data_IF_635080876382
#
_entry.id   IF_635080876382
#
_cell.length_a   1.000
_cell.length_b   1.000
_cell.length_c   1.000
_cell.angle_alpha   90.00
_cell.angle_beta   90.00
_cell.angle_gamma   90.00
#
_symmetry.space_group_name_H-M   'P 1'
#
loop_
_entity.id
_entity.type
_entity.pdbx_description
1 polymer ?
#
# COMPACT_ATOMS: atom_id res chain seq x y z
N UNK A 1 25.01 -5.91 13.68
CA UNK A 1 24.63 -4.88 15.09
C UNK A 1 24.87 -3.69 14.33
N UNK A 2 23.58 -2.27 13.68
CA UNK A 2 24.75 -0.97 13.84
C UNK A 2 25.73 -0.20 14.16
N UNK A 3 26.66 0.01 13.69
CA UNK A 3 27.69 0.88 14.43
C UNK A 3 27.38 2.59 14.80
N UNK A 4 26.54 2.51 16.15
CA UNK A 4 25.76 3.95 16.68
C UNK A 4 26.84 4.40 17.32
N UNK A 5 28.23 3.74 17.62
CA UNK A 5 28.93 4.45 18.40
C UNK A 5 29.75 5.57 18.83
N UNK A 6 29.55 6.57 17.41
CA UNK A 6 29.59 7.97 16.79
C UNK A 6 28.67 8.45 16.47
N UNK A 7 26.83 8.20 16.23
CA UNK A 7 26.13 8.95 16.34
C UNK A 7 25.45 9.90 17.26
N UNK A 8 25.18 10.94 16.91
CA UNK A 8 24.41 11.51 17.53
C UNK A 8 23.59 11.63 16.80
N UNK A 9 21.47 11.00 17.85
CA UNK A 9 20.50 11.52 17.20
C UNK A 9 19.79 12.58 17.34
N UNK A 10 20.24 13.89 17.93
CA UNK A 10 19.80 14.65 18.44
C UNK A 10 20.25 15.92 17.15
N UNK A 11 21.45 15.55 16.57
CA UNK A 11 21.87 16.63 15.44
C UNK A 11 21.11 16.73 13.83
N UNK A 12 21.86 17.63 12.99
CA UNK A 12 21.18 17.31 12.28
C UNK A 12 21.28 16.21 11.19
N UNK A 13 20.15 15.74 10.50
CA UNK A 13 20.66 14.51 9.51
C UNK A 13 21.57 14.69 8.63
N UNK A 14 22.44 13.65 8.23
CA UNK A 14 23.44 13.91 7.17
C UNK A 14 22.60 12.86 5.89
N UNK A 15 22.27 14.12 5.15
CA UNK A 15 21.93 13.63 3.47
C UNK A 15 22.93 12.63 2.99
N UNK A 16 23.57 12.06 3.06
CA UNK A 16 24.85 11.24 2.49
C UNK A 16 24.41 9.65 3.31
N UNK A 17 23.59 9.87 4.29
CA UNK A 17 23.12 8.60 5.03
C UNK A 17 21.69 7.97 4.11
N UNK A 18 21.10 6.89 5.18
CA UNK A 18 20.19 6.42 4.39
C UNK A 18 18.97 7.22 4.93
N UNK A 19 17.79 6.72 5.25
CA UNK A 19 16.35 7.10 5.40
C UNK A 19 16.72 7.48 7.15
N UNK A 20 16.09 8.95 7.66
CA UNK A 20 16.12 9.31 8.62
C UNK A 20 17.36 9.70 8.91
N UNK A 21 18.82 9.84 8.00
CA UNK A 21 19.93 10.18 8.44
C UNK A 21 20.63 8.93 8.73
N UNK A 22 20.34 8.03 9.14
CA UNK A 22 21.05 6.83 9.83
C UNK A 22 22.00 6.06 8.90
N UNK A 23 23.04 6.00 9.38
CA UNK A 23 24.24 4.88 8.85
C UNK A 23 24.14 3.77 8.57
N UNK A 24 22.57 3.38 8.19
CA UNK A 24 22.51 2.07 8.22
C UNK A 24 22.59 1.17 6.76
N UNK A 25 22.64 -0.12 6.59
CA UNK A 25 23.17 -0.69 5.30
C UNK A 25 22.15 -1.79 5.41
N UNK A 26 21.56 -2.44 4.01
CA UNK A 26 20.68 -3.50 4.09
C UNK A 26 21.13 -4.51 5.08
N UNK A 27 22.48 -4.49 4.84
CA UNK A 27 22.66 -6.28 5.99
C UNK A 27 22.50 -6.14 7.29
N UNK A 28 22.83 -4.65 8.05
CA UNK A 28 22.59 -4.00 9.31
C UNK A 28 21.11 -4.07 9.89
N UNK A 29 20.31 -3.47 8.75
CA UNK A 29 18.88 -2.96 8.98
C UNK A 29 17.94 -3.99 9.74
N UNK A 30 16.75 -3.90 10.62
CA UNK A 30 16.17 -4.90 10.57
C UNK A 30 15.03 -4.91 9.90
N UNK A 31 14.29 -3.61 9.79
CA UNK A 31 13.47 -3.27 8.73
C UNK A 31 13.81 -2.65 7.39
N UNK A 32 13.97 -3.56 6.14
CA UNK A 32 14.04 -2.92 5.00
C UNK A 32 12.86 -2.58 4.41
N UNK A 33 13.06 -0.95 3.49
CA UNK A 33 11.77 -0.51 3.48
C UNK A 33 12.07 -0.36 1.36
N UNK A 34 11.00 -1.04 0.56
CA UNK A 34 10.92 -0.92 -0.25
C UNK A 34 10.08 -0.18 -1.00
N UNK A 35 10.87 0.83 -2.07
CA UNK A 35 10.29 1.45 -2.49
C UNK A 35 9.83 1.60 -4.19
N UNK A 36 8.64 1.07 -4.32
CA UNK A 36 7.67 0.91 -5.14
C UNK A 36 7.17 2.21 -6.02
N UNK A 37 7.82 2.88 -6.81
CA UNK A 37 7.60 3.88 -7.54
C UNK A 37 6.22 4.00 -8.86
N UNK A 38 5.38 3.28 -8.91
CA UNK A 38 4.35 3.02 -9.55
C UNK A 38 2.84 3.19 -9.06
N UNK A 39 2.30 4.21 -10.58
CA UNK A 39 0.53 4.88 -10.26
C UNK A 39 0.30 4.40 -11.39
N UNK A 40 0.13 3.55 -12.27
CA UNK A 40 -0.45 2.92 -13.42
C UNK A 40 -1.91 3.16 -14.01
N UNK A 41 -2.30 3.09 -12.74
CA UNK A 41 -3.98 2.68 -12.59
C UNK A 41 -4.54 3.61 -11.77
N UNK A 42 -3.75 4.67 -11.37
CA UNK A 42 -4.72 6.12 -10.82
C UNK A 42 -5.67 6.62 -11.60
N UNK A 43 -6.89 7.05 -11.04
CA UNK A 43 -7.99 7.60 -11.94
C UNK A 43 -8.31 8.70 -11.45
N UNK A 44 -8.13 9.21 -11.11
CA UNK A 44 -8.36 10.71 -10.57
C UNK A 44 -6.75 11.49 -10.52
N UNK A 45 -6.24 11.90 -8.93
CA UNK A 45 -5.40 12.90 -8.85
C UNK A 45 -4.01 11.58 -9.30
N UNK A 46 -2.51 11.94 -9.82
CA UNK A 46 -1.82 11.52 -10.64
C UNK A 46 -0.96 12.24 -9.54
N UNK A 47 0.58 11.58 -9.37
CA UNK A 47 1.83 11.99 -9.04
C UNK A 47 2.41 10.76 -7.89
N UNK A 48 1.18 9.66 -7.80
CA UNK A 48 2.06 8.73 -6.30
C UNK A 48 3.13 8.33 -6.79
N UNK A 49 3.70 7.54 -7.85
CA UNK A 49 5.02 7.18 -8.55
C UNK A 49 6.23 7.91 -7.63
N UNK A 50 6.10 9.37 -7.48
CA UNK A 50 6.94 10.33 -6.64
C UNK A 50 7.02 10.21 -5.06
N UNK A 51 5.81 9.67 -4.19
CA UNK A 51 5.82 9.15 -2.79
C UNK A 51 6.86 8.78 -2.29
N UNK A 52 7.88 7.79 -2.78
CA UNK A 52 8.85 7.16 -2.25
C UNK A 52 9.96 8.05 -2.23
N UNK A 53 10.31 8.85 -3.08
CA UNK A 53 11.05 9.83 -3.03
C UNK A 53 11.05 11.35 -2.14
N UNK A 54 9.65 11.75 -2.53
CA UNK A 54 9.21 13.20 -1.38
C UNK A 54 9.23 12.27 0.39
N UNK A 55 8.81 11.33 0.54
CA UNK A 55 9.14 10.85 1.98
C UNK A 55 10.41 10.34 2.09
N UNK A 56 11.35 10.02 1.23
CA UNK A 56 12.59 9.71 1.94
C UNK A 56 13.21 11.35 2.26
N UNK A 57 12.79 12.24 1.75
CA UNK A 57 13.50 13.63 1.59
C UNK A 57 12.82 14.29 2.77
N UNK A 58 11.67 13.92 3.74
CA UNK A 58 10.68 14.35 4.51
C UNK A 58 11.37 13.92 5.21
N UNK A 59 11.32 12.16 5.50
CA UNK A 59 12.60 11.24 6.46
C UNK A 59 13.50 12.05 7.42
N UNK A 60 14.16 12.79 6.98
CA UNK A 60 15.74 13.79 7.08
C UNK A 60 15.38 14.65 7.78
N UNK A 61 13.94 15.43 8.14
CA UNK A 61 13.22 16.16 9.09
C UNK A 61 12.38 15.31 10.30
N UNK A 62 12.51 14.29 10.62
CA UNK A 62 11.93 14.02 11.58
C UNK A 62 12.62 13.82 13.16
N UNK A 63 12.56 13.78 14.18
CA UNK A 63 13.73 13.05 15.28
C UNK A 63 13.65 11.73 15.44
N UNK A 64 14.55 11.35 15.69
CA UNK A 64 14.94 10.04 16.31
C UNK A 64 14.48 9.86 17.27
N UNK A 65 14.36 10.39 18.37
CA UNK A 65 13.73 10.43 19.32
C UNK A 65 11.99 10.28 20.03
N UNK A 66 11.46 9.07 20.10
CA UNK A 66 9.68 8.67 20.73
C UNK A 66 10.23 8.61 21.91
N UNK A 67 9.06 9.29 22.75
CA UNK A 67 8.56 8.73 24.28
C UNK A 67 8.47 7.43 24.41
N UNK A 68 7.67 6.83 23.43
CA UNK A 68 7.12 4.90 24.07
C UNK A 68 8.21 4.45 23.18
N UNK A 69 8.97 4.75 22.52
CA UNK A 69 10.37 3.80 22.52
C UNK A 69 11.42 4.89 21.99
N UNK A 70 11.90 4.82 23.32
CA UNK A 70 13.40 5.95 22.82
C UNK A 70 14.23 5.03 22.16
N UNK A 71 14.43 4.03 22.33
CA UNK A 71 15.68 3.64 20.91
C UNK A 71 15.06 3.07 20.37
N UNK A 72 13.95 3.01 19.74
CA UNK A 72 13.56 2.42 18.36
C UNK A 72 14.43 2.60 17.22
N UNK A 73 15.10 3.83 17.56
CA UNK A 73 15.94 4.50 15.90
C UNK A 73 17.54 2.94 16.06
N UNK A 74 17.73 2.64 16.82
CA UNK A 74 18.91 1.73 16.77
C UNK A 74 18.74 0.24 16.58
N UNK A 75 17.03 0.11 16.09
CA UNK A 75 16.95 -0.71 15.86
C UNK A 75 17.20 -1.13 13.97
N UNK A 76 17.90 0.14 13.43
CA UNK A 76 18.31 -0.42 12.20
C UNK A 76 17.05 -0.73 11.07
N UNK A 77 16.88 0.83 10.48
CA UNK A 77 16.16 1.05 8.96
C UNK A 77 16.90 1.48 7.84
N UNK A 78 16.71 1.12 6.60
CA UNK A 78 17.37 0.65 5.73
C UNK A 78 15.97 0.52 4.53
N UNK A 79 16.33 1.88 3.64
CA UNK A 79 15.36 2.06 2.30
C UNK A 79 16.21 1.97 1.31
N UNK A 80 15.58 0.78 0.92
CA UNK A 80 16.68 0.69 -0.87
C UNK A 80 16.59 1.87 -1.92
N UNK A 81 17.54 2.01 -2.88
CA UNK A 81 17.37 2.90 -3.33
C UNK A 81 16.22 2.72 -4.34
N UNK A 82 15.34 4.10 -4.81
CA UNK A 82 14.23 3.62 -5.82
C UNK A 82 14.28 3.10 -7.62
N UNK A 83 14.30 1.86 -7.44
CA UNK A 83 14.16 1.48 -9.10
C UNK A 83 14.35 2.23 -10.07
N UNK A 84 15.14 2.65 -11.15
CA UNK A 84 15.03 3.93 -12.57
C UNK A 84 14.10 3.11 -13.70
N UNK A 85 14.14 2.02 -13.49
CA UNK A 85 13.83 1.54 -14.75
C UNK A 85 12.47 0.89 -14.45
N UNK A 86 11.78 0.86 -13.18
CA UNK A 86 10.64 0.50 -12.43
C UNK A 86 10.16 1.61 -13.04
N UNK A 87 10.52 2.81 -12.35
CA UNK A 87 9.87 4.09 -11.91
C UNK A 87 9.46 4.43 -14.17
N UNK A 88 10.45 4.57 -14.84
CA UNK A 88 10.33 4.53 -16.19
C UNK A 88 9.53 3.91 -17.03
N UNK A 89 9.17 2.58 -16.81
CA UNK A 89 7.81 1.47 -16.72
C UNK A 89 6.56 2.03 -15.98
N UNK A 90 6.41 2.63 -15.18
CA UNK A 90 5.35 3.36 -14.74
C UNK A 90 5.37 4.53 -15.02
N UNK A 91 5.79 5.26 -15.33
CA UNK A 91 5.96 6.56 -16.06
C UNK A 91 4.94 6.14 -17.72
N UNK A 92 5.99 5.12 -18.23
CA UNK A 92 5.49 5.06 -19.90
C UNK A 92 3.90 4.49 -19.64
N UNK A 93 3.97 3.28 -18.79
CA UNK A 93 2.26 2.72 -18.64
C UNK A 93 0.97 3.63 -18.52
N UNK A 94 2.02 4.45 -17.52
CA UNK A 94 0.61 6.02 -17.20
C UNK A 94 0.11 6.71 -17.56
N UNK A 95 0.74 7.01 -18.99
CA UNK A 95 0.69 7.60 -20.02
C UNK A 95 -0.03 6.59 -21.01
N UNK A 96 0.02 5.42 -21.26
CA UNK A 96 -0.45 4.75 -21.66
C UNK A 96 -2.05 4.88 -21.24
N UNK A 97 -2.52 4.24 -20.11
CA UNK A 97 -3.21 4.04 -19.35
C UNK A 97 -4.30 5.52 -19.63
N UNK A 98 -3.59 7.01 -19.24
CA UNK A 98 -4.84 7.89 -19.39
C UNK A 98 -5.02 7.89 -20.56
N UNK A 99 -4.71 7.92 -22.21
CA UNK A 99 -4.97 8.00 -23.37
C UNK A 99 -6.04 6.82 -23.57
N UNK A 100 -5.72 5.61 -22.40
CA UNK A 100 -6.77 4.63 -22.49
C UNK A 100 -8.18 5.11 -21.63
N UNK A 101 -7.89 5.78 -20.45
CA UNK A 101 -9.14 6.08 -19.72
C UNK A 101 -9.72 7.42 -20.33
N UNK A 102 -8.82 8.25 -21.23
CA UNK A 102 -9.59 9.40 -21.38
C UNK A 102 -10.93 9.01 -23.18
N UNK A 103 -10.03 8.03 -23.47
CA UNK A 103 -10.92 7.09 -24.75
C UNK A 103 -12.10 6.27 -24.81
N UNK A 104 -11.82 5.74 -22.91
CA UNK A 104 -13.48 5.08 -22.66
C UNK A 104 -14.38 6.19 -21.64
N UNK A 105 -13.55 7.26 -21.29
CA UNK A 105 -14.86 7.91 -20.72
C UNK A 105 -15.52 8.82 -21.83
N UNK A 106 -15.32 8.88 -23.00
CA UNK A 106 -16.04 9.30 -24.27
C UNK A 106 -17.01 8.52 -24.35
N UNK A 107 -17.09 7.06 -24.16
CA UNK A 107 -18.59 6.29 -24.46
C UNK A 107 -18.41 5.80 -25.74
N UNK A 108 -16.22 5.98 -26.09
CA UNK A 108 -15.84 5.01 -26.87
C UNK A 108 -15.77 3.46 -27.24
N UNK A 109 -15.90 2.44 -27.86
CA UNK A 109 -15.83 0.64 -27.87
C UNK A 109 -14.35 0.71 -28.38
N UNK A 110 -14.13 0.14 -27.13
CA UNK A 110 -12.27 -0.66 -27.18
C UNK A 110 -11.80 -1.42 -28.38
N UNK A 111 -12.91 -2.37 -28.45
CA UNK A 111 -12.70 -3.64 -29.43
C UNK A 111 -12.95 -2.90 -30.62
N UNK A 112 -13.48 -1.76 -31.07
CA UNK A 112 -13.32 -0.91 -32.61
C UNK A 112 -11.75 -0.39 -32.67
N UNK A 113 -11.08 -0.40 -31.37
CA UNK A 113 -9.68 0.35 -31.42
C UNK A 113 -8.97 -0.54 -31.52
N UNK A 114 -8.17 -0.82 -32.52
CA UNK A 114 -6.71 -1.88 -32.11
C UNK A 114 -5.71 -1.46 -30.68
N UNK A 115 -5.29 0.05 -31.35
CA UNK A 115 -4.35 0.33 -30.51
C UNK A 115 -5.04 0.30 -28.86
N UNK A 116 -6.10 0.99 -28.50
CA UNK A 116 -6.96 0.97 -27.19
C UNK A 116 -6.85 -0.33 -26.71
N UNK A 117 -7.26 -1.08 -27.75
CA UNK A 117 -6.97 -2.60 -27.13
C UNK A 117 -5.68 -3.32 -26.83
N UNK A 118 -4.82 -2.65 -27.41
CA UNK A 118 -3.30 -2.99 -26.72
C UNK A 118 -2.80 -2.24 -25.61
N UNK A 119 -2.99 -1.20 -26.05
CA UNK A 119 -3.09 -0.61 -24.61
C UNK A 119 -3.13 -0.95 -23.17
N UNK A 120 -4.78 -1.86 -23.32
CA UNK A 120 -5.23 -2.42 -21.92
C UNK A 120 -4.80 -3.69 -21.52
N UNK A 121 -4.18 -4.79 -22.57
CA UNK A 121 -3.42 -5.28 -22.66
C UNK A 121 -1.89 -5.08 -21.97
N UNK A 122 -1.56 -4.53 -22.70
CA UNK A 122 -0.03 -3.76 -22.01
C UNK A 122 -0.39 -3.13 -20.37
N UNK A 123 -0.72 -2.70 -20.21
CA UNK A 123 -1.27 -2.17 -18.70
C UNK A 123 -1.70 -3.42 -17.91
N UNK A 124 -2.60 -4.10 -18.13
CA UNK A 124 -2.74 -5.49 -17.52
C UNK A 124 -1.57 -6.40 -17.60
N UNK A 125 -0.90 -6.15 -18.26
CA UNK A 125 0.61 -7.29 -18.24
C UNK A 125 1.77 -6.48 -17.15
N UNK A 126 1.64 -4.82 -17.06
CA UNK A 126 2.25 -4.10 -16.35
C UNK A 126 1.86 -4.45 -14.89
N UNK A 127 1.04 -4.46 -14.55
CA UNK A 127 0.46 -4.85 -13.32
C UNK A 127 0.49 -6.57 -12.64
N UNK A 128 0.57 -7.78 -14.00
CA UNK A 128 1.72 -8.81 -13.82
C UNK A 128 3.09 -8.60 -13.30
N UNK A 129 3.55 -7.88 -13.97
CA UNK A 129 5.18 -7.34 -13.71
C UNK A 129 5.48 -6.81 -12.63
N UNK A 130 4.48 -5.69 -11.87
CA UNK A 130 4.63 -5.35 -10.83
C UNK A 130 4.37 -6.55 -9.59
N UNK A 131 3.29 -7.10 -9.73
CA UNK A 131 3.34 -8.04 -8.68
C UNK A 131 4.36 -8.95 -8.51
N UNK A 132 5.01 -9.57 -9.77
CA UNK A 132 6.00 -10.50 -9.55
C UNK A 132 6.93 -9.88 -9.53
N UNK A 133 7.59 -8.78 -10.22
CA UNK A 133 8.83 -7.93 -9.42
C UNK A 133 8.97 -7.60 -7.85
N UNK A 134 7.84 -7.26 -7.14
CA UNK A 134 7.28 -6.88 -5.71
C UNK A 134 7.35 -8.26 -4.99
N UNK A 135 6.98 -9.56 -5.71
CA UNK A 135 6.89 -11.21 -4.67
C UNK A 135 8.50 -11.12 -4.54
N UNK A 136 9.08 -11.26 -5.73
CA UNK A 136 10.50 -11.47 -5.46
C UNK A 136 11.50 -10.86 -5.06
N UNK A 137 11.46 -9.20 -4.97
CA UNK A 137 11.99 -8.38 -4.05
C UNK A 137 11.79 -8.71 -2.67
N UNK A 138 10.62 -8.73 -1.99
CA UNK A 138 9.83 -9.27 -1.11
C UNK A 138 10.66 -10.52 -0.07
N UNK A 139 10.74 -11.47 -1.13
CA UNK A 139 11.04 -13.19 -0.40
C UNK A 139 12.36 -13.37 -0.84
N UNK A 140 13.21 -12.61 -1.30
CA UNK A 140 14.26 -11.95 -0.81
C UNK A 140 14.63 -11.41 0.57
N UNK A 141 14.20 -10.48 0.97
CA UNK A 141 14.38 -9.69 2.10
C UNK A 141 13.86 -10.70 3.07
N UNK A 142 12.67 -11.62 3.39
CA UNK A 142 12.44 -12.37 4.11
C UNK A 142 12.79 -13.31 4.44
N UNK A 143 13.40 -14.03 3.11
CA UNK A 143 14.72 -15.11 3.42
C UNK A 143 16.11 -14.76 3.80
N UNK A 144 16.17 -13.86 3.94
CA UNK A 144 17.28 -13.08 4.69
C UNK A 144 17.04 -12.75 6.20
N UNK A 145 15.58 -12.81 6.92
CA UNK A 145 15.37 -12.24 7.85
C UNK A 145 14.65 -11.54 7.97
N UNK A 146 14.80 -10.36 7.15
CA UNK A 146 14.49 -8.85 7.74
C UNK A 146 13.29 -8.81 7.64
N UNK A 147 12.71 -7.67 8.24
CA UNK A 147 11.41 -7.03 8.51
C UNK A 147 11.25 -6.59 6.97
N UNK A 148 10.05 -6.25 6.19
CA UNK A 148 9.86 -5.52 5.31
C UNK A 148 8.67 -4.74 4.96
N UNK A 149 9.38 -3.76 4.70
CA UNK A 149 7.98 -2.41 4.56
C UNK A 149 8.08 -2.27 3.14
N UNK A 150 6.98 -1.72 2.92
CA UNK A 150 6.58 -1.38 0.96
C UNK A 150 6.24 0.24 1.19
N UNK A 151 6.48 0.88 0.46
CA UNK A 151 6.58 2.11 0.12
C UNK A 151 6.25 2.37 -1.14
N UNK A 152 4.85 2.60 -1.54
CA UNK A 152 4.18 2.25 -2.64
C UNK A 152 3.83 3.73 -3.04
N UNK A 153 3.31 3.69 -4.53
CA UNK A 153 2.87 4.92 -4.79
C UNK A 153 1.14 4.82 -5.15
N UNK A 154 0.07 4.14 -5.89
CA UNK A 154 -0.89 3.53 -5.99
C UNK A 154 -0.98 2.14 -4.98
N UNK A 155 -2.40 2.15 -4.65
CA UNK A 155 -2.98 0.83 -3.89
C UNK A 155 -2.75 -0.49 -4.28
N UNK A 156 -2.71 -0.31 -5.99
CA UNK A 156 -1.97 -2.31 -6.52
C UNK A 156 -0.60 -2.55 -6.20
N UNK A 157 -0.15 -2.18 -5.47
CA UNK A 157 1.63 -2.05 -5.46
C UNK A 157 1.47 -3.34 -4.56
N UNK A 158 0.96 -3.78 -2.92
CA UNK A 158 0.97 -4.74 -2.17
C UNK A 158 0.73 -6.04 -2.55
N UNK A 159 0.02 -5.92 -3.75
CA UNK A 159 -0.32 -7.82 -3.47
C UNK A 159 1.12 -8.59 -4.10
N UNK A 160 2.33 -8.38 -4.54
CA UNK A 160 3.32 -9.31 -5.02
C UNK A 160 3.86 -9.26 -3.57
N UNK A 161 3.68 -8.38 -2.25
CA UNK A 161 4.41 -8.81 -1.18
C UNK A 161 3.51 -9.45 -0.63
N UNK A 162 1.86 -9.80 -0.52
CA UNK A 162 0.87 -10.37 -0.04
C UNK A 162 1.09 -11.99 -0.64
N UNK A 163 1.96 -11.97 -1.49
CA UNK A 163 2.08 -13.23 -1.72
C UNK A 163 2.90 -14.20 -1.97
N UNK A 164 3.68 -13.19 -1.39
CA UNK A 164 5.55 -13.76 -0.48
C UNK A 164 5.20 -14.11 0.87
N UNK A 165 4.43 -13.23 1.64
CA UNK A 165 4.62 -13.37 2.86
C UNK A 165 3.43 -14.90 3.31
N UNK A 166 2.69 -15.35 2.16
CA UNK A 166 1.70 -16.13 1.91
C UNK A 166 2.26 -17.82 2.03
N UNK A 167 3.83 -17.61 1.37
CA UNK A 167 4.82 -18.63 1.57
C UNK A 167 5.28 -19.22 3.10
N UNK A 168 5.13 -17.93 3.86
CA UNK A 168 5.83 -17.85 5.01
C UNK A 168 4.40 -18.08 5.97
N UNK A 169 3.76 -17.80 5.55
CA UNK A 169 2.42 -18.25 7.31
C UNK A 169 1.04 -18.92 6.28
N UNK A 170 1.02 -19.82 7.28
CA UNK A 170 -0.05 -20.59 6.64
C UNK A 170 -1.59 -19.95 6.74
N UNK A 171 -1.64 -19.27 8.20
CA UNK A 171 -2.46 -18.18 7.87
C UNK A 171 -2.28 -16.72 8.11
N UNK A 172 -3.22 -15.76 8.04
CA UNK A 172 -2.68 -14.38 8.11
C UNK A 172 -3.82 -13.45 7.74
N UNK A 173 -4.08 -12.04 8.61
CA UNK A 173 -5.15 -11.37 8.25
C UNK A 173 -4.31 -10.22 7.46
N UNK A 174 -5.46 -9.10 6.83
CA UNK A 174 -5.03 -7.83 6.40
C UNK A 174 -5.79 -7.05 7.04
N UNK A 175 -4.90 -5.82 7.81
CA UNK A 175 -5.67 -4.55 8.27
C UNK A 175 -5.85 -3.53 7.40
N UNK A 176 -6.47 -3.11 6.40
CA UNK A 176 -6.99 -1.85 5.84
C UNK A 176 -7.84 -1.28 6.16
N UNK A 177 -6.59 0.22 6.15
CA UNK A 177 -6.52 1.72 6.87
C UNK A 177 -6.87 2.15 5.38
N UNK A 178 -8.20 2.67 5.21
CA UNK A 178 -9.10 3.10 3.70
C UNK A 178 -9.76 3.76 3.79
N UNK A 179 -10.24 4.99 2.77
CA UNK A 179 -11.55 5.05 2.73
C UNK A 179 -12.73 4.51 1.30
N UNK A 180 -11.70 3.84 0.69
CA UNK A 180 -12.22 2.69 0.07
C UNK A 180 -12.11 1.37 -0.02
N UNK A 181 -13.35 0.25 -0.05
CA UNK A 181 -12.79 -1.06 -0.32
C UNK A 181 -11.83 -1.42 -1.18
N UNK A 182 -11.29 -1.26 -2.04
CA UNK A 182 -10.49 -1.76 -3.20
C UNK A 182 -10.94 -3.69 -3.54
N UNK A 183 -12.30 -3.73 -3.27
CA UNK A 183 -13.13 -4.56 -4.05
C UNK A 183 -13.47 -5.02 -5.23
N UNK A 184 -13.27 -4.24 -6.20
CA UNK A 184 -13.38 -3.95 -7.73
C UNK A 184 -13.18 -5.74 -8.03
N UNK A 185 -13.95 -6.31 -8.65
CA UNK A 185 -12.80 -7.35 -9.93
C UNK A 185 -11.91 -6.68 -10.90
N UNK A 186 -12.61 -5.30 -11.49
CA UNK A 186 -11.74 -4.81 -12.03
C UNK A 186 -12.05 -2.95 -12.20
N UNK A 187 -11.32 -2.55 -12.64
CA UNK A 187 -11.71 -0.75 -12.77
C UNK A 187 -10.68 -0.29 -14.12
N UNK A 188 -11.65 0.20 -14.75
CA UNK A 188 -11.63 0.67 -15.99
C UNK A 188 -11.33 -0.28 -16.80
N UNK A 189 -11.21 -1.48 -16.86
CA UNK A 189 -10.59 -2.82 -17.60
C UNK A 189 -9.27 -3.29 -17.12
N UNK A 190 -9.16 -2.32 -16.21
CA UNK A 190 -7.48 -3.07 -15.18
C UNK A 190 -7.99 -3.86 -14.21
N UNK A 191 -7.07 -5.00 -14.55
CA UNK A 191 -7.30 -6.56 -13.72
C UNK A 191 -6.53 -6.05 -12.47
N UNK A 192 -5.50 -5.56 -12.46
CA UNK A 192 -4.23 -5.08 -11.37
C UNK A 192 -4.30 -3.71 -10.63
N UNK A 193 -6.03 -3.15 -10.76
CA UNK A 193 -6.23 -1.41 -10.50
C UNK A 193 -5.72 -1.81 -9.08
N UNK A 194 -5.42 0.05 -8.40
CA UNK A 194 -5.27 0.01 -7.20
C UNK A 194 -6.68 -0.31 -6.37
N UNK A 195 -7.67 -0.42 -7.18
CA UNK A 195 -9.28 -0.32 -6.97
C UNK A 195 -9.58 -1.87 -6.17
N UNK A 196 -8.70 -2.36 -7.13
CA UNK A 196 -8.87 -4.49 -7.50
C UNK A 196 -7.99 -4.94 -6.23
N UNK A 197 -7.01 -3.94 -5.74
CA UNK A 197 -6.09 -5.33 -4.61
C UNK A 197 -6.62 -6.04 -3.75
N UNK A 198 -7.66 -5.60 -2.93
CA UNK A 198 -8.06 -6.56 -2.18
C UNK A 198 -8.59 -7.86 -2.51
N UNK A 199 -9.74 -7.59 -3.54
CA UNK A 199 -10.17 -8.69 -4.28
C UNK A 199 -9.51 -9.45 -4.81
N UNK A 200 -8.65 -8.97 -5.68
CA UNK A 200 -7.08 -10.14 -5.83
C UNK A 200 -6.43 -10.71 -4.85
N UNK A 201 -6.35 -10.13 -3.77
CA UNK A 201 -5.76 -10.55 -2.53
C UNK A 201 -6.85 -11.81 -2.35
N UNK A 202 -7.37 -11.63 -1.56
CA UNK A 202 -9.19 -12.39 -1.10
C UNK A 202 -9.11 -13.61 -2.38
N UNK A 203 -9.17 -13.88 -3.28
CA UNK A 203 -9.47 -14.44 -4.29
C UNK A 203 -8.30 -15.48 -4.89
N UNK A 204 -6.88 -14.94 -4.84
CA UNK A 204 -5.91 -15.20 -5.41
C UNK A 204 -4.92 -15.64 -4.33
N UNK A 205 -5.14 -15.82 -3.38
CA UNK A 205 -3.97 -16.38 -1.65
C UNK A 205 -5.20 -16.71 -0.74
N UNK A 206 -5.50 -18.00 -0.68
CA UNK A 206 -5.62 -18.62 0.35
C UNK A 206 -5.35 -18.59 1.57
N UNK A 207 -4.05 -18.49 1.82
CA UNK A 207 -3.46 -17.96 2.69
C UNK A 207 -4.46 -16.74 4.17
N UNK A 208 -4.32 -15.95 2.91
CA UNK A 208 -5.50 -14.93 3.51
C UNK A 208 -6.25 -14.81 4.14
N UNK A 209 -7.06 -15.08 5.55
CA UNK A 209 -8.03 -15.79 6.52
C UNK A 209 -8.92 -14.82 6.65
N UNK A 210 -8.41 -13.25 7.00
CA UNK A 210 -9.10 -12.18 7.27
C UNK A 210 -8.96 -11.26 6.40
N UNK A 211 -10.04 -10.14 6.31
CA UNK A 211 -9.36 -8.66 5.69
C UNK A 211 -10.35 -8.37 6.88
N UNK A 212 -10.15 -6.72 7.57
CA UNK A 212 -10.33 -6.18 8.13
C UNK A 212 -10.67 -4.76 7.68
N UNK A 213 -11.48 -3.64 7.25
CA UNK A 213 -11.26 -2.73 6.68
C UNK A 213 -11.33 -1.63 7.70
N UNK A 214 -10.84 -0.36 7.93
CA UNK A 214 -11.63 0.55 8.45
C UNK A 214 -11.58 1.44 7.77
N UNK A 215 -12.34 2.64 8.15
CA UNK A 215 -12.67 4.28 7.43
C UNK A 215 -13.57 4.43 6.05
N UNK A 216 -13.86 2.90 5.45
CA UNK A 216 -14.60 3.04 4.29
C UNK A 216 -15.82 3.92 4.52
N UNK A 217 -15.68 4.61 3.50
CA UNK A 217 -16.93 5.39 3.04
C UNK A 217 -17.68 5.86 1.70
N UNK A 218 -16.61 5.11 0.88
CA UNK A 218 -16.64 5.19 -0.79
C UNK A 218 -16.71 3.57 -1.35
N UNK A 219 -17.97 2.80 -1.93
CA UNK A 219 -17.66 1.67 -2.33
C UNK A 219 -19.07 1.91 -3.36
N UNK A 220 -19.05 0.74 -4.44
CA UNK A 220 -19.95 0.70 -5.07
C UNK A 220 -20.84 -0.29 -4.70
N UNK A 221 -22.06 -0.67 -5.83
CA UNK A 221 -22.95 -1.48 -5.32
C UNK A 221 -22.22 -3.27 -5.06
N UNK A 222 -21.47 -3.32 -6.77
CA UNK A 222 -20.70 -4.83 -6.40
C UNK A 222 -20.05 -5.21 -5.47
N UNK A 223 -19.29 -4.02 -4.92
CA UNK A 223 -18.50 -4.44 -3.80
C UNK A 223 -19.23 -4.54 -2.35
N UNK A 224 -20.65 -3.73 -2.42
CA UNK A 224 -21.78 -4.09 -1.32
C UNK A 224 -21.99 -5.75 -1.04
N UNK A 225 -22.78 -6.01 -2.29
CA UNK A 225 -22.70 -7.14 -2.13
C UNK A 225 -21.97 -8.19 -2.20
N UNK A 226 -20.54 -7.76 -2.56
CA UNK A 226 -19.34 -8.96 -2.27
C UNK A 226 -19.35 -8.78 -0.73
N UNK A 227 -19.24 -7.72 -0.11
CA UNK A 227 -18.91 -7.84 0.99
C UNK A 227 -20.18 -8.51 2.33
N UNK A 228 -21.44 -8.22 1.59
CA UNK A 228 -22.63 -9.36 2.41
C UNK A 228 -22.26 -10.85 1.83
N UNK A 229 -21.68 -11.19 1.17
CA UNK A 229 -21.51 -12.67 0.38
C UNK A 229 -20.33 -12.91 1.46
N UNK A 230 -19.45 -12.62 2.07
CA UNK A 230 -18.27 -13.15 2.49
C UNK A 230 -17.67 -12.36 4.35
N UNK A 231 -18.99 -12.28 4.41
CA UNK A 231 -18.93 -11.72 5.98
C UNK A 231 -18.22 -12.71 6.55
N UNK A 232 -17.61 -14.13 6.45
CA UNK A 232 -16.67 -14.73 7.68
C UNK A 232 -15.38 -14.27 7.05
N UNK A 233 -15.42 -13.70 5.93
CA UNK A 233 -13.77 -13.47 5.86
C UNK A 233 -13.69 -11.78 5.42
N UNK A 234 -14.93 -11.07 5.57
CA UNK A 234 -14.50 -9.42 5.38
C UNK A 234 -15.17 -9.18 6.98
N UNK A 235 -14.62 -7.89 7.09
CA UNK A 235 -15.14 -7.36 8.43
C UNK A 235 -14.64 -5.57 8.06
N UNK A 236 -15.76 -4.86 7.46
CA UNK A 236 -15.64 -3.50 7.39
C UNK A 236 -16.47 -2.56 8.36
N UNK A 237 -15.27 -1.78 8.97
CA UNK A 237 -15.86 -0.73 9.75
C UNK A 237 -15.56 0.68 9.27
N UNK A 238 -17.01 1.06 8.73
CA UNK A 238 -17.23 2.48 8.09
C UNK A 238 -17.42 3.37 8.59
N UNK A 239 -16.33 4.45 8.20
CA UNK A 239 -16.31 5.71 9.02
C UNK A 239 -17.70 6.50 9.51
N UNK A 240 -18.47 6.79 9.03
CA UNK A 240 -20.14 6.66 9.06
C UNK A 240 -21.09 6.46 10.32
N UNK A 241 -20.64 4.51 10.48
CA UNK A 241 -21.49 3.98 12.00
C UNK A 241 -20.04 4.12 12.65
N UNK A 242 -18.45 4.18 12.65
CA UNK A 242 -17.62 4.85 13.78
C UNK A 242 -18.02 5.94 14.16
N UNK A 243 -18.42 6.83 13.69
CA UNK A 243 -18.55 8.62 13.92
C UNK A 243 -19.94 8.22 14.44
N UNK A 244 -21.00 7.22 14.58
CA UNK A 244 -22.46 7.11 15.18
C UNK A 244 -21.95 6.55 16.28
N UNK A 245 -21.31 5.55 16.38
CA UNK A 245 -20.88 4.92 17.71
C UNK A 245 -20.14 6.16 18.44
N UNK A 246 -19.22 6.59 18.10
CA UNK A 246 -18.40 7.81 19.13
C UNK A 246 -19.42 8.59 19.47
N UNK A 247 -20.42 9.64 18.66
CA UNK A 247 -21.31 10.01 19.23
C UNK A 247 -22.31 9.79 20.50
N UNK A 248 -22.67 8.26 20.17
CA UNK A 248 -23.57 7.68 21.30
C UNK A 248 -22.70 7.46 22.63
N UNK A 249 -21.47 7.80 22.57
CA UNK A 249 -20.87 7.69 24.03
C UNK A 249 -20.14 6.67 23.85
N UNK A 250 -19.93 5.60 22.87
CA UNK A 250 -18.55 4.55 22.88
C UNK A 250 -17.28 5.13 22.13
N UNK A 251 -15.97 4.60 23.13
CA UNK A 251 -14.63 5.35 23.17
C UNK A 251 -14.14 5.00 21.97
N UNK A 252 -13.04 5.96 21.27
CA UNK A 252 -12.89 4.92 20.14
C UNK A 252 -11.44 4.07 20.40
N UNK A 253 -11.57 3.85 22.01
CA UNK A 253 -10.44 2.62 22.35
C UNK A 253 -11.16 1.31 22.29
N UNK A 254 -12.55 1.59 22.83
CA UNK A 254 -13.46 0.22 22.79
C UNK A 254 -13.81 -0.34 21.44
N UNK A 255 -14.02 0.40 20.34
CA UNK A 255 -14.34 0.00 19.02
C UNK A 255 -12.66 -0.62 18.44
N UNK A 256 -11.59 0.26 18.80
CA UNK A 256 -10.39 -0.14 18.01
C UNK A 256 -9.63 -2.00 18.61
N UNK A 257 -10.35 -1.87 19.94
CA UNK A 257 -10.37 -3.13 20.78
C UNK A 257 -11.63 -4.51 20.16
N UNK A 258 -12.56 -3.92 19.71
CA UNK A 258 -13.50 -4.99 19.07
C UNK A 258 -12.47 -4.81 17.47
N UNK A 259 -12.57 -4.05 16.91
CA UNK A 259 -11.30 -4.23 15.34
C UNK A 259 -10.12 -5.12 15.64
N UNK A 260 -9.78 -4.97 17.13
CA UNK A 260 -8.53 -5.80 16.93
C UNK A 260 -9.15 -7.31 17.37
N UNK A 261 -10.14 -7.55 17.93
CA UNK A 261 -10.15 -8.82 17.90
C UNK A 261 -10.76 -9.65 16.81
N UNK A 262 -11.36 -8.84 15.74
CA UNK A 262 -11.24 -9.66 14.56
C UNK A 262 -10.19 -9.95 13.89
N UNK A 263 -8.91 -10.00 13.88
CA UNK A 263 -7.83 -9.96 13.09
C UNK A 263 -7.48 -11.17 14.26
N UNK A 264 -6.74 -11.91 12.93
CA UNK A 264 -6.00 -13.47 13.31
C UNK A 264 -4.14 -12.64 14.18
N UNK A 265 -3.48 -13.99 14.21
CA UNK A 265 -2.16 -13.97 15.50
C UNK A 265 -1.11 -12.78 14.45
N UNK A 266 -0.88 -13.37 13.33
CA UNK A 266 -0.33 -12.66 11.89
C UNK A 266 -0.75 -11.99 10.65
N UNK A 267 -0.63 -10.25 11.48
CA UNK A 267 -1.69 -9.74 10.69
C UNK A 267 -0.59 -8.70 9.75
N UNK A 268 -0.54 -8.38 8.61
CA UNK A 268 -0.56 -7.59 7.67
C UNK A 268 -0.84 -5.85 7.57
N UNK A 269 -0.54 -5.00 7.93
CA UNK A 269 -0.73 -3.29 7.74
C UNK A 269 -0.72 -2.89 6.58
N UNK A 270 -1.72 -2.75 5.78
CA UNK A 270 -2.03 -1.85 4.97
C UNK A 270 -2.57 -0.44 4.90
N UNK A 271 -1.96 0.72 4.33
CA UNK A 271 -2.37 1.98 5.23
C UNK A 271 -2.53 2.81 3.83
N UNK A 272 -3.75 2.94 3.26
CA UNK A 272 -3.69 3.92 2.43
C UNK A 272 -4.05 5.32 3.13
N UNK A 273 -3.39 6.18 2.61
CA UNK A 273 -3.51 7.60 3.04
C UNK A 273 -4.84 8.62 2.99
N UNK A 274 -5.62 7.79 2.02
CA UNK A 274 -7.26 8.44 1.79
C UNK A 274 -7.90 7.93 3.30
N UNK A 275 -7.40 7.15 3.76
CA UNK A 275 -8.13 6.41 4.95
C UNK A 275 -8.06 7.63 5.80
N UNK A 276 -7.54 8.56 6.09
CA UNK A 276 -7.54 9.50 6.97
C UNK A 276 -8.06 11.03 6.80
N UNK A 277 -8.58 11.96 7.36
CA UNK A 277 -9.01 13.35 7.24
C UNK A 277 -7.79 13.80 6.35
N UNK A 278 -8.75 14.38 5.22
CA UNK A 278 -8.22 14.85 4.01
C UNK A 278 -8.07 16.24 4.47
N UNK A 279 -7.96 16.72 5.87
CA UNK A 279 -7.79 18.42 5.60
C UNK A 279 -6.15 17.62 6.05
N UNK A 280 -5.89 16.59 6.75
CA UNK A 280 -4.55 16.66 7.32
C UNK A 280 -3.82 15.64 5.96
N UNK A 281 -4.34 15.28 5.26
CA UNK A 281 -3.69 14.75 3.66
C UNK A 281 -4.12 15.50 2.55
N UNK A 282 -3.77 15.99 2.09
CA UNK A 282 -4.59 17.06 0.86
C UNK A 282 -3.88 16.55 -0.39
N UNK A 283 -2.93 15.81 -0.29
CA UNK A 283 -2.42 15.23 -1.35
C UNK A 283 -2.39 13.76 -1.92
N UNK A 284 -3.75 13.41 -1.65
CA UNK A 284 -3.89 12.11 -1.92
C UNK A 284 -4.75 11.99 -3.73
N UNK A 285 -4.49 10.84 -3.97
CA UNK A 285 -5.16 10.60 -5.55
C UNK A 285 -6.59 10.86 -5.03
N UNK A 286 -6.97 9.94 -4.36
CA UNK A 286 -8.65 10.19 -4.19
C UNK A 286 -9.12 10.61 -2.78
N UNK A 287 -9.71 12.19 -2.75
CA UNK A 287 -9.48 12.41 -0.99
C UNK A 287 -11.20 12.10 -0.94
#
# INVERSE_FOLDING_TARGET
MVDLANYDPNCVSNPNNNIFGLPTSEDDARLVILPIPWEVTVSYGAGTARAPEAIFKAALQVDLFDSEVPEGWKQGYYMRPIDRKLLMKSDYLRKEAELYIDYISRGEEVSANQFMSKTIREVNEGGVFLTQWVYDQTKVLLNNGKLVGVLGGDHSVPLGYFKAIAEKYESFGILQIDAHCDLRVAYEGFNYSHASVMYNALTQIPQLSKLVQVGVRDYGGDEWEYLKNNKDRISTYFDRDIKYRQYEGETWKQIVEEIVSKLPQNVFISFDIDGLDRKLCPHTGTP
#
